data_IF_145934615767
#
_entry.id   IF_145934615767
#
_cell.length_a   1.000
_cell.length_b   1.000
_cell.length_c   1.000
_cell.angle_alpha   90.00
_cell.angle_beta   90.00
_cell.angle_gamma   90.00
#
_symmetry.space_group_name_H-M   'P 1'
#
loop_
_entity.id
_entity.type
_entity.pdbx_description
1 polymer ?
#
# COMPACT_ATOMS: atom_id res chain seq x y z
N UNK A 1 -32.89 -53.80 11.93
CA UNK A 1 -31.90 -52.24 10.90
C UNK A 1 -32.47 -51.62 10.48
N UNK A 2 -31.62 -50.16 11.02
CA UNK A 2 -32.37 -49.10 10.86
C UNK A 2 -31.27 -48.54 10.77
N UNK A 3 -31.64 -47.93 9.23
CA UNK A 3 -30.24 -46.95 8.84
C UNK A 3 -30.66 -45.30 8.86
N UNK A 4 -29.97 -45.12 9.82
CA UNK A 4 -29.63 -43.75 9.98
C UNK A 4 -28.96 -42.87 8.98
N UNK A 5 -30.09 -42.22 8.29
CA UNK A 5 -29.42 -40.96 7.23
C UNK A 5 -28.72 -39.85 7.67
N UNK A 6 -28.01 -39.46 7.48
CA UNK A 6 -27.13 -38.31 8.25
C UNK A 6 -27.41 -37.29 7.05
N UNK A 7 -28.00 -36.34 7.42
CA UNK A 7 -28.07 -35.28 6.83
C UNK A 7 -27.18 -33.93 7.27
N UNK A 8 -26.22 -33.85 6.17
CA UNK A 8 -25.33 -32.54 6.40
C UNK A 8 -25.86 -31.58 6.28
N UNK A 9 -25.81 -30.75 6.51
CA UNK A 9 -26.30 -29.19 6.22
C UNK A 9 -24.75 -28.66 5.75
N UNK A 10 -24.71 -28.30 4.95
CA UNK A 10 -24.17 -27.40 4.32
C UNK A 10 -24.22 -25.94 4.61
N UNK A 11 -23.74 -25.16 5.52
CA UNK A 11 -23.61 -24.06 5.69
C UNK A 11 -23.04 -22.97 4.63
N UNK A 12 -23.41 -22.03 3.52
CA UNK A 12 -22.78 -21.57 2.46
C UNK A 12 -22.83 -20.50 3.49
N UNK A 13 -21.57 -19.79 3.74
CA UNK A 13 -20.97 -19.03 4.56
C UNK A 13 -20.93 -17.38 3.22
N UNK A 14 -22.24 -16.73 3.31
CA UNK A 14 -22.19 -15.47 2.04
C UNK A 14 -21.05 -14.68 3.14
N UNK A 15 -20.10 -14.81 2.25
CA UNK A 15 -19.06 -13.55 2.35
C UNK A 15 -19.46 -11.92 1.89
N UNK A 16 -20.36 -11.40 2.54
CA UNK A 16 -20.50 -9.88 2.59
C UNK A 16 -19.36 -9.16 2.85
N UNK A 17 -19.05 -8.78 1.41
CA UNK A 17 -18.20 -7.87 1.05
C UNK A 17 -18.86 -6.42 1.60
N UNK A 18 -18.05 -5.68 3.03
CA UNK A 18 -18.70 -4.64 2.84
C UNK A 18 -17.76 -3.48 2.08
N UNK A 19 -17.97 -3.61 0.83
CA UNK A 19 -17.65 -2.22 -0.13
C UNK A 19 -18.12 -0.88 0.63
N UNK A 20 -17.40 -0.35 1.58
CA UNK A 20 -17.53 1.22 1.39
C UNK A 20 -18.04 1.89 0.28
N UNK A 21 -19.91 1.74 -0.17
CA UNK A 21 -20.24 2.48 -1.10
C UNK A 21 -20.17 3.46 -0.91
N UNK A 22 -19.38 4.38 -1.83
CA UNK A 22 -19.14 5.76 -1.19
C UNK A 22 -20.23 6.47 -2.29
N UNK A 23 -21.09 7.38 -2.09
CA UNK A 23 -22.01 7.87 -2.56
C UNK A 23 -21.57 8.42 -4.39
N UNK A 24 -22.11 7.80 -5.24
CA UNK A 24 -22.09 8.11 -6.52
C UNK A 24 -21.75 9.38 -6.89
N UNK A 25 -20.79 10.23 -6.82
CA UNK A 25 -20.48 11.60 -7.82
C UNK A 25 -18.94 12.44 -6.46
N UNK A 26 -19.08 11.47 -5.46
CA UNK A 26 -18.34 12.32 -4.38
C UNK A 26 -16.40 11.83 -5.03
N UNK A 27 -15.61 12.65 -5.18
CA UNK A 27 -14.23 12.24 -5.47
C UNK A 27 -13.40 12.59 -4.16
N UNK A 28 -12.96 11.46 -3.63
CA UNK A 28 -12.28 11.38 -2.43
C UNK A 28 -11.09 11.90 -2.10
N UNK A 29 -10.74 12.51 -0.54
CA UNK A 29 -9.61 13.10 -0.62
C UNK A 29 -8.62 12.40 -0.53
N UNK A 30 -7.47 12.91 -1.30
CA UNK A 30 -6.30 12.11 -1.46
C UNK A 30 -5.19 12.31 -0.57
N UNK A 31 -4.18 12.03 0.52
CA UNK A 31 -3.40 12.31 1.13
C UNK A 31 -2.32 12.00 1.20
N UNK A 32 -1.38 12.31 0.18
CA UNK A 32 0.05 11.19 -0.04
C UNK A 32 1.26 11.73 0.37
N UNK A 33 1.54 11.10 1.42
CA UNK A 33 2.60 11.37 2.56
C UNK A 33 4.02 10.28 2.14
N UNK A 34 5.45 11.34 1.87
CA UNK A 34 6.18 10.22 1.51
C UNK A 34 7.39 10.35 2.37
N UNK A 35 8.03 10.07 2.95
CA UNK A 35 9.12 10.16 3.88
C UNK A 35 10.58 9.69 2.71
N UNK A 36 11.68 10.66 3.11
CA UNK A 36 12.51 10.43 2.82
C UNK A 36 13.73 9.86 3.22
N UNK A 37 14.71 8.52 2.69
CA UNK A 37 15.66 8.00 3.23
C UNK A 37 15.06 7.12 4.24
N UNK A 38 13.82 6.43 4.47
CA UNK A 38 13.36 5.84 5.60
C UNK A 38 12.62 4.21 5.14
N UNK A 39 13.89 3.08 5.94
CA UNK A 39 13.76 1.88 5.64
C UNK A 39 12.56 1.47 6.35
N UNK A 40 12.08 0.58 5.60
CA UNK A 40 10.78 -0.35 6.25
C UNK A 40 11.03 -1.07 7.40
N UNK A 41 12.30 -1.47 7.99
CA UNK A 41 12.66 -1.97 9.77
C UNK A 41 12.34 -1.17 11.10
N UNK A 42 12.05 0.39 9.90
CA UNK A 42 11.84 0.97 10.98
C UNK A 42 10.42 2.08 11.09
N UNK A 43 9.86 1.16 10.26
CA UNK A 43 8.71 1.27 10.21
C UNK A 43 8.03 0.23 11.09
N UNK A 44 7.62 0.01 13.25
CA UNK A 44 7.30 -0.87 13.85
C UNK A 44 6.40 -1.90 13.10
N UNK A 45 5.66 -1.80 12.14
CA UNK A 45 4.07 -1.93 11.21
C UNK A 45 5.09 -3.72 11.09
N UNK A 46 6.23 -3.40 10.23
CA UNK A 46 6.60 -4.54 9.42
C UNK A 46 7.47 -5.26 10.08
N UNK A 47 7.87 -4.60 11.49
CA UNK A 47 8.53 -5.84 12.54
C UNK A 47 10.08 -5.43 12.15
N UNK A 48 10.83 -7.03 12.47
CA UNK A 48 12.42 -6.31 12.29
C UNK A 48 12.93 -5.46 12.96
N UNK A 49 14.44 -5.97 13.18
CA UNK A 49 15.02 -5.57 14.11
C UNK A 49 15.08 -3.75 14.89
N UNK A 50 14.89 -3.14 13.76
CA UNK A 50 14.21 -2.12 14.87
C UNK A 50 12.65 -1.68 15.75
N UNK A 51 12.15 -2.85 15.54
CA UNK A 51 10.35 -2.77 15.76
C UNK A 51 10.74 -2.10 17.01
N UNK A 52 11.22 -2.91 18.03
CA UNK A 52 11.02 -2.48 19.16
C UNK A 52 11.56 -0.76 19.42
N UNK A 53 12.47 -0.29 18.58
CA UNK A 53 12.86 1.22 18.89
C UNK A 53 12.00 2.12 18.39
N UNK A 54 10.98 1.54 17.01
CA UNK A 54 10.29 2.30 15.99
C UNK A 54 9.13 2.71 16.54
N UNK A 55 8.77 3.82 17.58
CA UNK A 55 7.53 4.26 18.22
C UNK A 55 6.78 4.85 17.34
N UNK A 56 6.46 4.29 16.17
CA UNK A 56 5.53 5.09 15.16
C UNK A 56 4.20 4.99 15.21
N UNK A 57 3.70 5.81 16.68
CA UNK A 57 2.35 5.48 16.76
C UNK A 57 1.05 6.18 16.01
N UNK A 58 1.30 7.43 15.48
CA UNK A 58 0.47 7.40 14.02
C UNK A 58 0.63 6.44 13.06
N UNK A 59 1.56 5.92 12.35
CA UNK A 59 1.52 4.88 11.84
C UNK A 59 0.96 3.30 12.04
N UNK A 60 0.98 3.13 13.48
CA UNK A 60 0.50 2.13 13.66
C UNK A 60 -0.93 2.31 13.62
N UNK A 61 -2.13 3.52 14.20
CA UNK A 61 -2.98 3.77 14.32
C UNK A 61 -3.52 3.84 12.87
N UNK A 62 -2.81 4.25 11.35
CA UNK A 62 -3.35 4.00 9.90
C UNK A 62 -3.27 2.52 9.63
N UNK A 63 -2.13 2.04 10.15
CA UNK A 63 -2.38 0.52 9.79
C UNK A 63 -3.36 -0.31 10.41
N UNK A 64 -3.98 -0.02 11.64
CA UNK A 64 -4.98 -0.35 12.10
C UNK A 64 -6.11 -0.08 11.69
N UNK A 65 -6.33 1.09 11.19
CA UNK A 65 -7.54 1.56 11.02
C UNK A 65 -7.57 1.34 8.93
N UNK A 66 -6.48 1.04 9.11
CA UNK A 66 -6.88 0.92 7.28
C UNK A 66 -5.88 -0.20 6.77
N UNK A 67 -5.33 -0.21 5.81
CA UNK A 67 -4.15 -1.64 4.96
C UNK A 67 -2.77 -1.34 5.11
N UNK A 68 -1.87 -2.44 5.32
CA UNK A 68 -0.72 -2.35 5.46
C UNK A 68 -0.49 -3.23 3.88
N UNK A 69 0.36 -2.73 3.01
CA UNK A 69 0.97 -3.25 1.81
C UNK A 69 2.07 -4.38 1.78
N UNK A 70 2.44 -5.23 2.31
CA UNK A 70 3.93 -6.30 2.63
C UNK A 70 4.59 -6.11 1.36
N UNK A 71 4.29 -6.01 -0.13
CA UNK A 71 4.44 -6.46 -1.09
C UNK A 71 4.16 -5.06 -2.09
N UNK A 72 4.68 -4.08 -1.82
CA UNK A 72 4.54 -2.97 -2.40
C UNK A 72 5.96 -2.50 -3.24
N UNK A 73 6.00 -2.55 -4.52
CA UNK A 73 7.20 -2.35 -5.65
C UNK A 73 7.17 -1.12 -6.30
N UNK A 74 8.48 -0.20 -6.17
CA UNK A 74 8.36 0.98 -6.78
C UNK A 74 8.85 0.70 -8.66
N UNK A 75 9.33 1.93 -9.71
CA UNK A 75 9.45 1.83 -10.67
C UNK A 75 10.93 2.22 -10.80
N UNK A 76 11.31 2.59 -10.14
CA UNK A 76 12.63 2.89 -9.10
C UNK A 76 13.54 3.33 -8.09
N UNK A 77 14.41 2.88 -7.54
CA UNK A 77 14.78 2.71 -5.84
C UNK A 77 15.00 3.49 -5.31
N UNK A 78 15.76 4.57 -5.95
CA UNK A 78 16.67 5.57 -6.02
C UNK A 78 15.80 7.16 -5.93
N UNK A 79 16.25 7.82 -4.75
CA UNK A 79 15.51 9.38 -4.63
C UNK A 79 15.16 10.09 -5.53
N UNK A 80 15.62 10.83 -6.68
CA UNK A 80 14.94 11.74 -7.55
C UNK A 80 14.54 10.94 -8.63
N UNK A 81 15.30 9.28 -8.95
CA UNK A 81 14.26 8.81 -9.93
C UNK A 81 12.53 8.16 -9.68
N UNK A 82 12.57 7.90 -8.15
CA UNK A 82 11.43 7.13 -7.40
C UNK A 82 10.48 8.87 -7.64
N UNK A 83 10.94 9.43 -7.52
CA UNK A 83 9.95 11.00 -6.98
C UNK A 83 9.35 11.37 -8.46
N UNK A 84 10.13 11.17 -9.46
CA UNK A 84 9.57 11.48 -10.53
C UNK A 84 8.83 10.80 -11.49
N UNK A 85 8.89 9.19 -11.28
CA UNK A 85 7.95 8.60 -11.27
C UNK A 85 6.43 8.81 -10.49
N UNK A 86 6.53 9.47 -9.17
CA UNK A 86 5.33 9.32 -8.63
C UNK A 86 5.10 11.25 -8.83
N UNK A 87 5.36 11.76 -9.32
CA UNK A 87 4.99 12.86 -10.05
C UNK A 87 4.17 12.97 -10.91
N UNK A 88 5.07 12.61 -11.65
CA UNK A 88 4.88 12.21 -13.34
C UNK A 88 3.38 11.36 -13.86
N UNK A 89 3.76 10.23 -13.20
CA UNK A 89 2.49 9.28 -13.24
C UNK A 89 3.43 8.27 -14.16
N UNK A 90 5.05 8.54 -14.75
CA UNK A 90 5.55 7.89 -15.96
C UNK A 90 6.56 7.19 -15.29
N UNK A 91 7.10 6.15 -16.06
CA UNK A 91 8.03 5.64 -15.60
C UNK A 91 9.66 6.11 -16.18
N UNK A 92 10.62 5.60 -15.63
CA UNK A 92 11.99 6.16 -16.02
C UNK A 92 12.26 6.09 -17.35
N UNK A 93 11.70 5.71 -17.88
CA UNK A 93 12.08 5.18 -19.89
C UNK A 93 11.46 6.45 -20.40
N UNK A 94 10.23 6.81 -19.83
CA UNK A 94 9.61 8.11 -20.31
C UNK A 94 9.59 9.18 -19.89
N UNK A 95 9.93 9.48 -18.26
CA UNK A 95 10.15 10.69 -17.59
C UNK A 95 12.02 11.02 -17.67
N UNK A 96 12.66 10.07 -18.90
CA UNK A 96 14.05 10.26 -18.93
C UNK A 96 14.62 10.42 -17.32
N UNK A 97 14.76 10.13 -16.47
CA UNK A 97 14.73 10.39 -15.05
C UNK A 97 15.67 8.91 -14.34
N UNK A 98 17.00 8.48 -14.76
CA UNK A 98 16.96 7.66 -14.24
C UNK A 98 18.00 7.39 -12.97
N UNK A 99 19.07 8.46 -12.62
CA UNK A 99 19.80 8.62 -11.94
C UNK A 99 19.51 9.82 -11.38
N UNK A 100 20.74 10.10 -9.61
CA UNK A 100 20.81 11.66 -9.35
C UNK A 100 21.26 12.38 -10.48
N UNK A 101 22.13 12.34 -11.26
CA UNK A 101 22.58 13.00 -12.10
C UNK A 101 21.31 13.47 -13.35
N UNK A 102 20.82 13.02 -13.31
CA UNK A 102 19.67 13.74 -14.58
C UNK A 102 18.39 14.16 -13.96
N UNK A 103 18.15 15.42 -14.92
CA UNK A 103 17.44 16.19 -14.77
C UNK A 103 15.76 15.98 -15.01
N UNK A 104 14.71 16.37 -14.17
CA UNK A 104 13.67 16.15 -15.26
C UNK A 104 13.19 16.94 -16.12
N UNK A 105 12.95 16.06 -17.21
CA UNK A 105 12.37 16.81 -18.35
C UNK A 105 11.04 17.64 -18.20
N UNK A 106 10.42 18.86 -18.40
CA UNK A 106 9.11 19.31 -17.69
C UNK A 106 8.68 19.48 -19.40
N UNK A 107 9.06 18.84 -20.54
CA UNK A 107 8.25 19.33 -21.29
C UNK A 107 7.35 18.24 -21.84
N UNK A 108 7.53 17.09 -21.03
CA UNK A 108 6.67 15.80 -21.40
C UNK A 108 5.41 15.78 -20.45
#
# INVERSE_FOLDING_TARGET
MNKLVLTGLLAAGTMTHLQGAQPAGQRPNILFILSDDHTSQAWGIYGGVLAEYAHNANIRRLAKEGVVLDNCFCTNSISAPSRASILTGLYSHRNRLYTLADSLDTSI
#
